data_IF_276764477008
#
_entry.id   IF_276764477008
#
_cell.length_a   1.000
_cell.length_b   1.000
_cell.length_c   1.000
_cell.angle_alpha   90.00
_cell.angle_beta   90.00
_cell.angle_gamma   90.00
#
_symmetry.space_group_name_H-M   'P 1'
#
loop_
_entity.id
_entity.type
_entity.pdbx_description
1 polymer ?
#
# COMPACT_ATOMS: atom_id res chain seq x y z
N UNK A 1 -52.11 40.25 30.63
CA UNK A 1 -52.83 41.29 30.47
C UNK A 1 -52.68 40.27 28.82
N UNK A 2 -53.50 40.12 28.37
CA UNK A 2 -54.99 40.32 27.41
C UNK A 2 -54.12 41.60 26.40
N UNK A 3 -54.15 40.72 24.81
CA UNK A 3 -54.98 40.89 23.91
C UNK A 3 -54.69 42.51 22.97
N UNK A 4 -54.60 42.23 21.71
CA UNK A 4 -55.22 41.42 21.15
C UNK A 4 -55.13 41.66 19.77
N UNK A 5 -55.14 40.77 18.42
CA UNK A 5 -55.64 40.33 17.35
C UNK A 5 -56.19 41.49 16.40
N UNK A 6 -56.31 41.50 14.77
CA UNK A 6 -56.81 41.38 14.24
C UNK A 6 -56.54 40.93 13.26
N UNK A 7 -56.85 39.47 12.02
CA UNK A 7 -57.21 39.18 11.01
C UNK A 7 -59.16 39.39 10.23
N UNK A 8 -59.50 39.66 9.62
CA UNK A 8 -59.63 38.50 7.99
C UNK A 8 -59.89 39.03 6.80
N UNK A 9 -60.52 37.92 5.92
CA UNK A 9 -60.89 37.11 5.29
C UNK A 9 -59.94 36.61 4.08
N UNK A 10 -60.15 35.40 2.92
CA UNK A 10 -60.55 34.17 3.22
C UNK A 10 -60.97 33.66 2.03
N UNK A 11 -61.58 32.42 1.46
CA UNK A 11 -62.71 31.84 0.61
C UNK A 11 -61.86 30.91 -0.42
N UNK A 12 -61.46 29.72 -1.38
CA UNK A 12 -62.19 28.19 -0.75
C UNK A 12 -62.10 27.63 -2.11
N UNK A 13 -62.15 26.32 -1.76
CA UNK A 13 -61.85 25.19 -2.52
C UNK A 13 -63.32 24.63 -3.40
N UNK A 14 -63.57 23.74 -3.83
CA UNK A 14 -63.05 22.51 -4.45
C UNK A 14 -63.28 22.06 -5.46
N UNK A 15 -62.43 21.13 -6.17
CA UNK A 15 -62.67 20.20 -7.38
C UNK A 15 -63.77 19.98 -8.35
N UNK A 16 -63.34 18.88 -9.94
CA UNK A 16 -63.67 18.13 -10.04
C UNK A 16 -63.39 17.51 -11.24
N UNK A 17 -63.06 16.21 -11.35
CA UNK A 17 -63.40 15.51 -12.26
C UNK A 17 -62.69 15.38 -13.91
N UNK A 18 -62.43 13.97 -14.33
CA UNK A 18 -61.69 14.09 -15.72
C UNK A 18 -62.50 13.67 -16.90
N UNK A 19 -62.29 13.82 -18.32
CA UNK A 19 -62.81 12.65 -19.66
C UNK A 19 -61.52 12.86 -20.85
N UNK A 20 -61.52 11.16 -20.77
CA UNK A 20 -60.53 11.02 -22.00
C UNK A 20 -61.01 11.73 -23.70
N UNK A 21 -60.31 11.90 -24.58
CA UNK A 21 -60.54 11.08 -25.41
C UNK A 21 -59.75 11.57 -26.76
N UNK A 22 -59.20 11.21 -27.44
CA UNK A 22 -57.95 10.98 -28.55
C UNK A 22 -58.30 12.25 -29.59
N UNK A 23 -56.60 12.72 -30.19
CA UNK A 23 -56.01 12.98 -31.19
C UNK A 23 -55.01 13.54 -31.23
N UNK A 24 -53.70 13.09 -31.66
CA UNK A 24 -53.79 12.64 -33.12
C UNK A 24 -53.10 13.79 -33.82
N UNK A 25 -51.72 13.43 -33.29
CA UNK A 25 -50.75 14.84 -33.68
C UNK A 25 -49.59 14.07 -34.08
N UNK A 26 -48.71 13.64 -34.76
CA UNK A 26 -47.51 13.34 -34.98
C UNK A 26 -46.66 14.37 -35.26
N UNK A 27 -46.21 14.64 -34.05
CA UNK A 27 -44.51 16.59 -33.94
C UNK A 27 -43.31 15.17 -33.99
N UNK A 28 -42.53 15.19 -35.11
CA UNK A 28 -41.75 14.75 -35.42
C UNK A 28 -40.61 15.39 -34.81
N UNK A 29 -40.59 15.71 -33.24
CA UNK A 29 -39.83 16.77 -32.45
C UNK A 29 -37.97 15.73 -33.00
N UNK A 30 -37.51 15.89 -33.94
CA UNK A 30 -35.98 15.54 -33.55
C UNK A 30 -35.35 15.84 -32.49
N UNK A 31 -35.30 14.70 -31.65
CA UNK A 31 -34.19 15.06 -31.07
C UNK A 31 -32.67 14.97 -31.81
N UNK A 32 -31.94 16.44 -31.60
CA UNK A 32 -30.74 16.69 -31.60
C UNK A 32 -30.26 15.71 -30.43
N UNK A 33 -29.81 14.39 -30.35
CA UNK A 33 -28.98 13.66 -29.37
C UNK A 33 -27.55 14.70 -29.67
N UNK A 34 -27.49 15.64 -28.85
CA UNK A 34 -25.91 15.74 -28.32
C UNK A 34 -24.84 14.79 -27.71
N UNK A 35 -25.04 13.88 -28.42
CA UNK A 35 -23.74 12.90 -27.98
C UNK A 35 -22.29 13.93 -27.96
N UNK A 36 -22.76 14.15 -26.29
CA UNK A 36 -21.30 14.66 -25.72
C UNK A 36 -20.50 13.12 -25.98
N UNK A 37 -19.48 13.75 -26.57
CA UNK A 37 -18.31 12.63 -26.89
C UNK A 37 -17.46 13.34 -25.36
N UNK A 38 -18.17 11.95 -24.63
CA UNK A 38 -17.39 11.63 -23.35
C UNK A 38 -15.66 11.32 -24.23
N UNK A 39 -14.76 12.33 -24.38
CA UNK A 39 -13.31 11.94 -23.85
C UNK A 39 -13.09 11.17 -22.86
N UNK A 40 -13.65 9.86 -23.33
CA UNK A 40 -12.56 8.79 -22.52
C UNK A 40 -11.69 9.35 -22.52
N UNK A 41 -10.70 9.64 -21.33
CA UNK A 41 -9.10 10.06 -20.92
C UNK A 41 -8.70 8.12 -21.78
N UNK A 42 -7.59 8.64 -22.84
CA UNK A 42 -6.78 7.19 -22.95
C UNK A 42 -6.95 7.06 -21.22
N UNK A 43 -6.94 5.50 -21.66
CA UNK A 43 -6.61 5.04 -20.54
C UNK A 43 -4.45 4.95 -20.23
N UNK A 44 -4.32 5.80 -19.10
CA UNK A 44 -3.31 6.85 -18.90
C UNK A 44 -2.22 6.18 -18.58
N UNK A 45 -1.21 7.05 -19.04
CA UNK A 45 0.60 6.34 -19.07
C UNK A 45 0.44 6.23 -17.54
N UNK A 46 0.96 5.73 -16.85
CA UNK A 46 1.42 5.49 -15.43
C UNK A 46 2.76 6.52 -15.68
N UNK A 47 2.69 7.93 -14.81
CA UNK A 47 3.45 8.72 -14.70
C UNK A 47 2.93 9.96 -13.63
N UNK A 48 3.89 10.51 -13.57
CA UNK A 48 4.42 11.67 -12.99
C UNK A 48 3.33 13.00 -13.04
N UNK A 49 2.24 13.03 -14.23
CA UNK A 49 1.21 13.63 -14.05
C UNK A 49 -0.05 13.38 -13.31
N UNK A 50 0.12 11.95 -12.57
CA UNK A 50 -0.93 11.52 -11.58
C UNK A 50 -0.03 11.27 -10.69
N UNK A 51 1.02 11.24 -10.01
CA UNK A 51 1.74 10.13 -9.18
C UNK A 51 2.85 11.22 -8.78
N UNK A 52 3.12 12.10 -9.16
CA UNK A 52 4.36 13.41 -8.87
C UNK A 52 5.63 13.09 -9.90
N UNK A 53 6.63 14.28 -9.49
CA UNK A 53 7.89 14.07 -9.72
C UNK A 53 8.73 13.16 -9.31
N UNK A 54 9.88 12.75 -9.57
CA UNK A 54 11.12 11.91 -8.28
C UNK A 54 11.63 13.05 -8.87
N UNK A 55 12.88 12.85 -7.87
CA UNK A 55 14.34 13.50 -7.33
C UNK A 55 15.14 12.52 -6.62
N UNK A 56 14.67 11.16 -5.75
CA UNK A 56 15.91 10.30 -5.61
C UNK A 56 15.85 8.74 -6.17
N UNK A 57 16.99 8.41 -5.90
CA UNK A 57 17.12 6.87 -6.88
C UNK A 57 15.98 6.03 -6.69
N UNK A 58 15.11 5.38 -6.84
CA UNK A 58 13.73 4.38 -7.17
C UNK A 58 14.11 3.51 -8.01
N UNK A 59 13.14 1.95 -7.94
CA UNK A 59 13.61 1.39 -8.81
C UNK A 59 11.84 1.10 -9.23
N UNK A 60 11.59 0.86 -10.78
CA UNK A 60 10.26 0.53 -11.31
C UNK A 60 10.15 -0.32 -11.64
N UNK A 61 9.17 -1.01 -11.12
CA UNK A 61 8.82 -2.21 -12.57
C UNK A 61 7.67 -2.13 -13.51
N UNK A 62 7.97 -3.06 -14.78
CA UNK A 62 7.17 -3.00 -15.82
C UNK A 62 6.70 -4.61 -16.52
N UNK A 63 5.26 -4.84 -16.03
CA UNK A 63 5.13 -6.10 -16.66
C UNK A 63 4.53 -6.25 -18.14
N UNK A 64 5.31 -7.31 -18.48
CA UNK A 64 5.15 -6.82 -20.26
C UNK A 64 4.90 -8.73 -20.79
N UNK A 65 3.84 -8.66 -21.56
CA UNK A 65 3.51 -10.29 -22.14
C UNK A 65 4.35 -10.38 -23.39
N UNK A 66 4.15 -11.23 -24.28
CA UNK A 66 5.54 -12.18 -25.11
C UNK A 66 4.78 -10.63 -26.44
N UNK A 67 5.67 -10.19 -26.73
CA UNK A 67 5.18 -8.70 -28.19
C UNK A 67 4.07 -7.56 -27.74
N UNK A 68 4.50 -7.54 -26.27
CA UNK A 68 3.73 -6.08 -25.56
C UNK A 68 5.04 -5.31 -25.51
N UNK A 69 4.79 -3.73 -26.08
CA UNK A 69 6.04 -2.81 -26.14
C UNK A 69 5.87 -1.56 -24.79
N UNK A 70 7.47 -1.44 -24.72
CA UNK A 70 7.65 -0.80 -23.06
C UNK A 70 8.31 0.59 -23.96
N UNK A 71 7.18 2.11 -23.39
CA UNK A 71 8.13 3.29 -23.43
C UNK A 71 8.35 3.98 -22.49
N UNK A 72 9.59 4.92 -21.98
CA UNK A 72 9.52 4.99 -21.80
C UNK A 72 10.02 6.65 -21.20
N UNK A 73 9.72 7.48 -21.01
CA UNK A 73 10.61 8.66 -20.48
C UNK A 73 11.20 9.80 -19.00
N UNK A 74 12.03 10.15 -18.93
CA UNK A 74 12.42 10.96 -17.81
C UNK A 74 13.42 12.42 -18.13
N UNK A 75 12.43 13.55 -17.71
CA UNK A 75 12.47 14.69 -18.08
C UNK A 75 12.77 15.32 -17.21
N UNK A 76 14.00 16.46 -17.24
CA UNK A 76 13.93 17.41 -16.08
C UNK A 76 12.71 18.54 -16.16
N UNK A 77 11.88 18.33 -14.65
CA UNK A 77 10.81 19.06 -14.22
C UNK A 77 11.01 20.35 -13.69
N UNK A 78 11.97 20.25 -12.73
CA UNK A 78 12.14 21.70 -11.96
C UNK A 78 13.74 21.06 -11.26
N UNK A 79 13.94 22.12 -10.66
CA UNK A 79 15.14 22.41 -10.10
C UNK A 79 15.33 22.98 -8.51
N UNK A 80 15.58 22.53 -7.62
CA UNK A 80 15.59 23.87 -6.23
C UNK A 80 16.37 24.70 -6.73
N UNK A 81 16.44 25.79 -6.32
CA UNK A 81 16.84 27.12 -7.01
C UNK A 81 16.40 27.67 -8.64
N UNK A 82 15.44 27.06 -8.86
CA UNK A 82 14.94 27.57 -10.40
C UNK A 82 15.79 26.73 -11.94
N UNK A 83 15.56 27.39 -12.95
CA UNK A 83 16.06 27.07 -14.05
C UNK A 83 17.63 27.33 -14.10
N UNK A 84 18.29 27.79 -14.07
CA UNK A 84 19.79 28.28 -13.43
C UNK A 84 20.58 27.63 -12.98
N UNK A 85 20.47 26.82 -11.94
CA UNK A 85 21.13 26.06 -11.35
C UNK A 85 21.25 24.86 -11.70
N UNK A 86 22.35 23.97 -11.19
CA UNK A 86 22.94 23.17 -11.41
C UNK A 86 22.14 21.79 -10.74
N UNK A 87 21.60 20.66 -11.00
CA UNK A 87 21.20 19.47 -10.34
C UNK A 87 21.53 18.53 -10.40
N UNK A 88 21.36 17.23 -9.35
CA UNK A 88 21.97 16.14 -9.63
C UNK A 88 21.98 15.31 -11.40
N UNK A 89 23.10 14.36 -11.42
CA UNK A 89 22.86 13.73 -12.51
C UNK A 89 22.49 12.95 -12.25
N UNK A 90 21.49 12.40 -13.42
CA UNK A 90 20.42 11.27 -13.60
C UNK A 90 20.85 10.21 -14.46
N UNK A 91 21.03 8.87 -13.93
CA UNK A 91 21.41 7.53 -15.06
C UNK A 91 20.06 6.78 -14.88
N UNK A 92 20.00 6.04 -16.19
CA UNK A 92 18.42 5.79 -16.29
C UNK A 92 18.88 4.16 -17.01
N UNK A 93 18.48 3.29 -16.52
CA UNK A 93 18.90 2.03 -16.73
C UNK A 93 17.88 0.27 -17.09
N UNK A 94 17.19 0.56 -18.11
CA UNK A 94 16.17 -0.86 -18.67
C UNK A 94 16.71 -1.98 -18.93
N UNK A 95 16.04 -2.80 -17.90
CA UNK A 95 16.56 -4.08 -17.70
C UNK A 95 15.87 -5.08 -18.15
N UNK A 96 15.94 -6.14 -19.30
CA UNK A 96 14.71 -6.90 -19.37
C UNK A 96 15.19 -8.43 -18.34
N UNK A 97 13.50 -9.22 -18.06
CA UNK A 97 13.40 -10.73 -17.67
C UNK A 97 14.74 -11.56 -17.56
N UNK A 98 15.57 -11.64 -18.26
CA UNK A 98 16.73 -12.31 -18.78
C UNK A 98 18.15 -11.43 -17.93
N UNK A 99 17.67 -10.40 -17.31
CA UNK A 99 19.04 -9.92 -17.12
C UNK A 99 19.58 -8.79 -17.94
N UNK A 100 19.40 -8.89 -19.18
CA UNK A 100 20.02 -8.13 -20.18
C UNK A 100 19.91 -6.52 -20.03
N UNK A 101 20.23 -5.53 -20.41
CA UNK A 101 20.51 -4.38 -20.23
C UNK A 101 20.31 -4.08 -21.86
N UNK A 102 18.27 -3.85 -21.80
CA UNK A 102 18.10 -3.07 -23.04
C UNK A 102 18.42 -1.47 -23.64
N UNK A 103 18.27 -0.45 -22.30
CA UNK A 103 18.69 0.54 -23.00
C UNK A 103 19.07 1.48 -21.40
N UNK A 104 20.19 1.81 -21.84
CA UNK A 104 20.72 3.04 -20.72
C UNK A 104 21.00 4.52 -20.94
N UNK A 105 20.72 5.63 -20.41
CA UNK A 105 20.96 7.19 -20.69
C UNK A 105 21.24 7.66 -19.53
N UNK A 106 22.00 9.05 -19.74
CA UNK A 106 22.24 9.86 -18.82
C UNK A 106 21.50 11.13 -18.63
N UNK A 107 20.51 11.65 -17.93
CA UNK A 107 20.40 13.24 -18.27
C UNK A 107 21.29 14.27 -17.07
N UNK A 108 22.28 14.95 -18.02
CA UNK A 108 23.14 16.23 -17.08
C UNK A 108 22.30 17.17 -16.48
N UNK A 109 23.10 17.33 -14.75
CA UNK A 109 22.28 17.91 -13.91
C UNK A 109 22.46 19.58 -14.69
N UNK A 110 22.87 19.99 -15.87
CA UNK A 110 22.83 21.31 -16.49
C UNK A 110 21.64 20.91 -17.41
N UNK A 111 21.23 19.72 -17.73
CA UNK A 111 19.78 19.37 -18.93
C UNK A 111 18.63 20.94 -18.60
N UNK A 112 18.34 21.39 -19.99
CA UNK A 112 16.80 22.38 -19.94
C UNK A 112 16.21 21.77 -19.40
N UNK A 113 14.85 22.05 -19.15
CA UNK A 113 13.70 22.05 -18.46
C UNK A 113 12.74 21.19 -19.23
N UNK A 114 11.87 20.11 -20.02
CA UNK A 114 11.52 19.95 -20.70
C UNK A 114 12.72 18.59 -21.51
N UNK A 115 14.07 18.81 -21.20
CA UNK A 115 14.57 17.77 -21.80
C UNK A 115 15.46 16.45 -20.86
N UNK A 116 15.64 15.38 -21.56
CA UNK A 116 16.05 14.67 -20.46
C UNK A 116 16.43 12.77 -21.57
N UNK A 117 15.86 12.24 -20.96
CA UNK A 117 15.91 10.65 -21.28
C UNK A 117 14.66 10.32 -22.20
N UNK A 118 14.20 9.55 -22.95
CA UNK A 118 12.91 8.97 -23.47
C UNK A 118 13.76 7.80 -24.37
N UNK A 119 13.39 6.40 -23.98
CA UNK A 119 13.57 5.12 -25.04
C UNK A 119 13.56 5.25 -25.82
N UNK A 120 14.33 4.09 -26.99
CA UNK A 120 13.21 3.94 -28.30
C UNK A 120 12.06 2.95 -27.44
N UNK A 121 10.93 2.41 -28.09
CA UNK A 121 9.99 1.27 -27.87
C UNK A 121 10.77 0.10 -27.80
N UNK A 122 10.59 -0.23 -26.68
CA UNK A 122 11.32 -2.03 -26.13
C UNK A 122 10.30 -2.94 -26.30
N UNK A 123 10.59 -3.95 -26.88
CA UNK A 123 9.81 -5.23 -26.49
C UNK A 123 10.65 -6.24 -26.43
N UNK A 124 10.41 -7.52 -26.12
CA UNK A 124 11.18 -8.28 -25.38
C UNK A 124 10.38 -9.57 -24.63
N UNK A 125 11.32 -10.68 -24.28
CA UNK A 125 10.80 -11.47 -23.35
C UNK A 125 9.56 -11.45 -22.08
N UNK A 126 8.83 -12.26 -22.06
CA UNK A 126 7.32 -11.93 -20.87
C UNK A 126 8.44 -12.06 -19.55
N UNK A 127 8.02 -11.28 -18.86
CA UNK A 127 8.16 -10.74 -17.53
C UNK A 127 8.02 -9.38 -16.89
N UNK A 128 8.85 -9.26 -15.82
CA UNK A 128 9.17 -8.04 -15.19
C UNK A 128 10.24 -7.30 -15.25
N UNK A 129 10.13 -6.33 -16.23
CA UNK A 129 11.51 -5.32 -16.84
C UNK A 129 11.71 -4.25 -15.63
N UNK A 130 12.59 -4.35 -15.55
CA UNK A 130 13.59 -3.39 -14.14
C UNK A 130 13.56 -2.23 -14.88
N UNK A 131 13.76 -0.96 -14.54
CA UNK A 131 13.27 0.38 -14.61
C UNK A 131 14.48 1.37 -13.31
N UNK A 132 15.25 1.40 -13.50
CA UNK A 132 16.21 1.96 -12.42
C UNK A 132 16.64 3.03 -12.87
N UNK A 133 16.11 3.91 -11.85
CA UNK A 133 16.65 5.59 -12.17
C UNK A 133 17.68 6.01 -10.54
N UNK A 134 18.79 5.96 -10.79
CA UNK A 134 19.96 5.88 -10.12
C UNK A 134 20.09 7.88 -9.65
N UNK A 135 19.96 8.32 -9.03
CA UNK A 135 20.43 9.31 -8.56
C UNK A 135 22.31 9.50 -8.06
N UNK A 136 22.81 10.39 -9.65
CA UNK A 136 24.19 10.90 -9.06
C UNK A 136 25.12 11.63 -8.25
N UNK A 137 25.21 11.51 -6.95
CA UNK A 137 25.22 12.39 -5.76
C UNK A 137 25.52 13.96 -6.18
N UNK A 138 24.85 15.23 -6.43
CA UNK A 138 25.70 16.31 -6.40
C UNK A 138 24.59 17.66 -5.32
N UNK A 139 25.14 18.57 -5.00
CA UNK A 139 24.57 19.62 -3.90
C UNK A 139 23.75 19.90 -4.29
N UNK A 140 22.53 19.48 -5.14
CA UNK A 140 21.14 20.29 -5.20
C UNK A 140 20.11 19.37 -6.21
N UNK A 141 18.96 19.27 -5.57
CA UNK A 141 17.98 18.63 -5.79
C UNK A 141 17.31 18.98 -7.22
N UNK A 142 17.11 17.70 -8.22
CA UNK A 142 16.87 17.88 -9.88
C UNK A 142 15.38 16.97 -9.33
N UNK A 143 13.98 17.85 -9.84
CA UNK A 143 12.89 16.83 -10.10
C UNK A 143 12.93 16.81 -11.35
N UNK A 144 12.64 15.40 -12.26
CA UNK A 144 12.27 14.25 -12.92
C UNK A 144 10.56 13.95 -12.98
N UNK A 145 10.48 14.28 -14.32
CA UNK A 145 8.64 14.36 -14.56
C UNK A 145 9.16 12.97 -15.91
N UNK A 146 8.49 11.73 -15.31
CA UNK A 146 8.76 10.42 -15.25
C UNK A 146 7.35 9.99 -16.03
N UNK A 147 7.52 8.57 -17.12
CA UNK A 147 6.01 8.58 -17.74
C UNK A 147 6.68 6.80 -17.90
N UNK A 148 6.04 5.70 -17.58
CA UNK A 148 6.31 4.29 -18.21
C UNK A 148 5.34 4.02 -18.52
N UNK A 149 4.89 3.65 -19.60
CA UNK A 149 3.52 3.38 -20.73
C UNK A 149 3.88 1.79 -21.04
N UNK A 150 3.13 0.91 -20.72
CA UNK A 150 3.43 -0.93 -21.28
C UNK A 150 1.52 -0.29 -22.45
N UNK A 151 1.98 -1.08 -23.49
CA UNK A 151 0.78 -1.31 -24.69
C UNK A 151 1.23 -2.85 -25.20
N UNK A 152 -0.10 -2.93 -25.74
CA UNK A 152 0.07 -4.43 -26.73
C UNK A 152 0.84 -3.89 -27.83
N UNK A 153 1.36 -5.06 -28.88
CA UNK A 153 1.60 -5.13 -29.87
C UNK A 153 0.82 -4.09 -31.39
N UNK A 154 0.07 -4.04 -30.80
CA UNK A 154 -0.93 -2.79 -31.82
C UNK A 154 -1.34 -1.59 -31.56
N UNK A 155 0.05 -1.25 -30.09
CA UNK A 155 -0.38 -0.15 -29.82
C UNK A 155 -1.60 0.81 -28.75
N UNK A 156 -2.28 -0.58 -28.00
CA UNK A 156 -3.28 -0.38 -26.72
C UNK A 156 -2.53 -0.47 -25.38
N UNK A 157 -2.89 0.79 -24.93
CA UNK A 157 -2.31 0.92 -23.57
C UNK A 157 -2.79 0.11 -22.51
N UNK A 158 -2.03 -0.65 -21.53
CA UNK A 158 -1.95 -1.84 -21.03
C UNK A 158 -2.33 -1.05 -19.53
N UNK A 159 -3.17 -0.43 -18.23
CA UNK A 159 -2.29 -0.05 -17.39
C UNK A 159 -2.47 -0.46 -16.63
N UNK A 160 -1.92 -0.57 -15.23
CA UNK A 160 -1.90 -1.29 -13.92
C UNK A 160 -0.82 -2.47 -14.23
N UNK A 161 0.57 -1.85 -14.57
CA UNK A 161 1.37 -2.65 -15.16
C UNK A 161 2.78 -2.57 -14.80
N UNK A 162 2.39 -1.22 -14.65
CA UNK A 162 3.73 -0.61 -13.72
C UNK A 162 3.76 -0.50 -12.06
N UNK A 163 4.95 -0.94 -11.09
CA UNK A 163 4.81 -0.57 -9.75
C UNK A 163 5.92 0.10 -9.35
N UNK A 164 6.08 0.39 -8.03
CA UNK A 164 7.10 0.53 -7.52
C UNK A 164 7.08 0.19 -5.91
N UNK A 165 8.02 -0.90 -5.39
CA UNK A 165 8.39 -1.09 -3.78
C UNK A 165 8.04 0.18 -3.00
N UNK A 166 8.65 1.33 -3.04
CA UNK A 166 9.11 2.37 -2.61
C UNK A 166 8.58 3.63 -3.68
N UNK A 167 7.79 3.98 -3.99
CA UNK A 167 7.40 5.00 -5.01
C UNK A 167 8.06 6.30 -3.88
N UNK A 168 8.47 6.75 -4.78
CA UNK A 168 9.45 8.65 -4.26
C UNK A 168 8.66 9.32 -4.96
N UNK A 169 8.35 10.51 -4.21
CA UNK A 169 7.28 11.30 -4.85
C UNK A 169 7.68 13.15 -4.31
N UNK A 170 7.45 13.94 -5.22
CA UNK A 170 8.72 14.84 -5.16
C UNK A 170 7.64 16.28 -6.19
N UNK A 171 7.32 16.97 -5.06
CA UNK A 171 5.99 17.88 -5.57
C UNK A 171 6.80 19.01 -5.23
N UNK A 172 6.62 20.82 -5.38
CA UNK A 172 7.26 21.92 -5.50
C UNK A 172 6.38 22.01 -4.07
N UNK A 173 6.62 23.73 -3.23
CA UNK A 173 6.26 23.81 -1.95
C UNK A 173 4.73 24.08 -2.38
N UNK A 174 4.03 24.01 -1.55
CA UNK A 174 1.87 24.17 -1.42
C UNK A 174 1.57 23.86 -3.06
N UNK A 175 2.22 22.72 -3.84
CA UNK A 175 1.51 21.88 -5.02
C UNK A 175 0.75 20.73 -4.01
N UNK A 176 -0.21 21.05 -4.07
CA UNK A 176 -1.48 19.92 -3.37
C UNK A 176 -1.97 19.37 -4.78
N UNK A 177 -2.01 17.89 -4.89
CA UNK A 177 -2.38 16.27 -5.85
C UNK A 177 -3.02 14.89 -4.92
N UNK A 178 -4.12 15.25 -5.38
CA UNK A 178 -4.35 13.48 -5.04
C UNK A 178 -3.89 12.57 -6.02
N UNK A 179 -3.64 11.62 -4.66
CA UNK A 179 -2.33 10.31 -5.01
C UNK A 179 -3.26 9.10 -5.01
N UNK A 180 -2.96 8.53 -5.99
CA UNK A 180 -4.27 6.64 -6.10
C UNK A 180 -2.77 6.07 -6.21
N UNK A 181 -2.85 4.79 -5.25
CA UNK A 181 -2.04 3.55 -5.01
C UNK A 181 -2.79 2.07 -4.76
N UNK A 182 -2.31 1.12 -5.97
CA UNK A 182 -2.55 -0.38 -5.60
C UNK A 182 -1.79 -1.04 -4.73
N UNK A 183 -1.76 -1.37 -3.54
CA UNK A 183 -0.93 -1.72 -2.96
C UNK A 183 -1.12 -3.44 -2.90
N UNK A 184 -0.24 -4.42 -3.49
CA UNK A 184 -0.67 -5.65 -3.07
C UNK A 184 0.98 -6.44 -2.69
N UNK A 185 0.57 -7.28 -1.59
CA UNK A 185 1.76 -8.06 -1.29
C UNK A 185 1.84 -9.50 -1.89
N UNK A 186 2.60 -10.38 -1.08
CA UNK A 186 3.28 -11.74 -1.81
C UNK A 186 2.00 -12.42 -1.11
N UNK A 187 1.14 -13.02 -0.31
CA UNK A 187 -0.13 -12.95 0.19
C UNK A 187 -1.19 -12.86 -0.77
N UNK A 188 -1.12 -11.82 -1.46
CA UNK A 188 -2.07 -11.63 -2.41
C UNK A 188 -2.81 -10.76 -1.98
N UNK A 189 -2.80 -9.92 -0.81
CA UNK A 189 -3.80 -9.05 -0.25
C UNK A 189 -3.54 -7.60 -0.84
N UNK A 190 -4.58 -6.62 -1.49
CA UNK A 190 -5.03 -5.52 -2.12
C UNK A 190 -5.68 -4.97 -1.31
N UNK A 191 -4.68 -3.62 -1.96
CA UNK A 191 -5.52 -2.16 -0.93
C UNK A 191 -5.38 -1.49 -1.97
N UNK A 192 -6.52 -0.41 -1.91
CA UNK A 192 -6.32 1.29 -2.54
C UNK A 192 -5.94 2.11 -1.64
N UNK A 193 -4.65 2.59 -1.52
CA UNK A 193 -4.28 3.98 -0.66
C UNK A 193 -4.18 5.15 -1.64
N UNK A 194 -5.36 6.05 -1.11
CA UNK A 194 -5.64 7.43 -2.01
C UNK A 194 -5.61 8.75 -0.55
N UNK A 195 -4.05 9.77 -1.22
CA UNK A 195 -3.75 10.73 -0.94
C UNK A 195 -4.56 11.78 -1.07
N UNK A 196 -5.28 12.45 -0.12
CA UNK A 196 -5.88 13.34 -1.11
C UNK A 196 -5.42 14.89 -0.48
N UNK A 197 -5.39 15.95 -1.36
CA UNK A 197 -4.37 17.31 -1.14
C UNK A 197 -3.32 16.82 -0.52
N UNK A 198 -2.44 15.64 -1.42
CA UNK A 198 -0.77 15.56 -0.89
C UNK A 198 0.06 16.61 -1.12
N UNK A 199 0.84 17.16 -0.36
CA UNK A 199 2.13 17.62 -0.80
C UNK A 199 3.46 16.81 -0.17
N UNK A 200 4.01 16.21 -0.98
CA UNK A 200 5.40 15.52 -0.43
C UNK A 200 6.83 16.21 -1.29
N UNK A 201 7.32 16.60 -0.44
CA UNK A 201 8.88 17.52 -1.21
C UNK A 201 10.01 16.14 -1.14
N UNK A 202 10.33 15.79 -0.90
CA UNK A 202 11.20 14.11 -0.80
C UNK A 202 10.76 13.38 -0.09
N UNK A 203 9.31 13.15 -0.55
CA UNK A 203 8.51 12.65 0.03
C UNK A 203 8.99 10.59 -0.37
N UNK A 204 8.55 9.44 0.24
CA UNK A 204 8.93 8.48 0.08
C UNK A 204 7.20 7.53 0.67
N UNK A 205 6.72 7.06 -0.08
CA UNK A 205 5.21 6.25 0.40
C UNK A 205 6.03 4.34 0.53
N UNK A 206 5.93 3.86 1.43
CA UNK A 206 6.24 2.51 1.60
C UNK A 206 5.08 1.96 2.41
N UNK A 207 4.74 0.72 1.61
CA UNK A 207 3.48 -0.46 2.77
C UNK A 207 4.50 -1.91 3.08
N UNK A 208 4.18 -2.01 4.22
CA UNK A 208 4.90 -3.39 4.55
C UNK A 208 3.40 -3.85 5.44
N UNK A 209 3.26 -5.42 5.81
CA UNK A 209 3.10 -6.17 6.74
C UNK A 209 2.45 -6.14 8.20
N UNK A 210 4.02 -5.04 8.62
CA UNK A 210 4.65 -4.86 9.85
C UNK A 210 4.93 -3.51 9.88
N UNK A 211 4.95 -2.31 8.92
CA UNK A 211 5.35 -1.07 9.36
C UNK A 211 6.60 -1.10 10.04
N UNK A 212 6.52 0.07 11.23
CA UNK A 212 7.59 -0.07 11.74
C UNK A 212 7.70 -0.50 13.13
N UNK A 213 8.78 -1.56 13.28
CA UNK A 213 9.12 -2.39 14.06
C UNK A 213 10.25 -2.61 15.01
N UNK A 214 9.94 -3.28 16.32
CA UNK A 214 11.26 -3.70 16.75
C UNK A 214 12.38 -4.27 16.09
N UNK A 215 13.60 -4.86 16.89
CA UNK A 215 14.53 -5.74 16.12
C UNK A 215 14.19 -7.30 15.48
N UNK A 216 12.93 -7.77 16.02
CA UNK A 216 12.22 -8.97 15.84
C UNK A 216 11.03 -8.78 14.96
N UNK A 217 11.13 -8.08 14.40
CA UNK A 217 9.81 -7.54 13.69
C UNK A 217 8.58 -7.46 13.90
N UNK A 218 8.48 -7.30 15.14
CA UNK A 218 7.56 -6.75 15.88
C UNK A 218 6.67 -5.38 15.88
N UNK A 219 4.91 -5.18 15.66
CA UNK A 219 5.18 -4.03 15.03
C UNK A 219 5.07 -3.15 16.22
N UNK A 220 4.88 -1.84 16.27
CA UNK A 220 4.93 -0.95 16.99
C UNK A 220 3.72 -0.26 17.46
N UNK A 221 3.05 -0.61 16.03
CA UNK A 221 1.60 0.23 15.91
C UNK A 221 1.60 1.99 16.01
N UNK A 222 3.10 2.65 16.05
CA UNK A 222 2.97 3.45 16.32
C UNK A 222 3.46 4.67 15.21
N UNK A 223 3.71 6.02 14.96
CA UNK A 223 4.22 6.85 14.31
C UNK A 223 5.34 7.36 15.18
N UNK A 224 6.53 7.50 14.39
CA UNK A 224 7.83 7.42 14.81
C UNK A 224 8.49 8.94 14.37
N UNK A 225 9.69 9.72 14.79
CA UNK A 225 10.41 10.80 14.38
C UNK A 225 11.69 10.39 13.80
N UNK A 226 11.96 10.91 12.25
CA UNK A 226 12.54 10.29 11.11
C UNK A 226 14.04 10.95 11.79
N UNK A 227 14.65 10.08 11.19
CA UNK A 227 16.08 10.22 11.62
C UNK A 227 16.74 11.43 10.63
N UNK A 228 17.54 12.97 11.37
CA UNK A 228 18.08 14.19 11.23
C UNK A 228 19.53 13.76 10.46
N UNK A 229 19.96 12.92 11.09
CA UNK A 229 21.30 12.13 11.06
C UNK A 229 21.52 12.02 9.45
N UNK A 230 22.60 12.51 8.58
CA UNK A 230 22.95 12.07 7.38
C UNK A 230 23.08 10.89 6.54
N UNK A 231 21.98 10.58 5.36
CA UNK A 231 22.49 9.13 4.95
C UNK A 231 21.38 8.09 5.67
N UNK A 232 20.53 8.48 6.73
CA UNK A 232 19.11 7.84 7.52
C UNK A 232 17.97 8.95 7.12
N UNK A 233 18.15 9.56 6.02
CA UNK A 233 16.66 10.26 5.47
C UNK A 233 15.31 9.53 5.43
N UNK A 234 14.35 9.53 6.01
CA UNK A 234 13.58 8.38 5.40
C UNK A 234 13.66 6.80 6.81
N UNK A 235 14.66 7.12 7.90
CA UNK A 235 14.53 5.92 8.93
C UNK A 235 13.99 6.30 10.06
N UNK A 236 13.40 5.61 11.15
CA UNK A 236 12.88 6.42 12.40
C UNK A 236 14.34 6.40 12.88
N UNK A 237 14.15 7.86 13.84
CA UNK A 237 15.37 8.53 14.59
C UNK A 237 16.44 7.14 15.70
N UNK A 238 15.36 7.03 16.12
CA UNK A 238 15.21 5.62 17.00
C UNK A 238 16.11 4.42 16.27
N UNK A 239 17.23 3.88 17.05
CA UNK A 239 18.61 2.89 15.68
C UNK A 239 17.77 1.78 16.47
N UNK A 240 16.35 1.48 17.03
CA UNK A 240 16.37 0.14 17.49
C UNK A 240 15.03 -0.18 16.83
N UNK A 241 14.28 0.49 16.32
CA UNK A 241 13.75 0.32 14.97
C UNK A 241 13.96 0.73 13.95
N UNK A 242 13.11 -0.34 13.04
CA UNK A 242 13.48 -0.56 11.74
C UNK A 242 12.01 -0.73 10.87
N UNK A 243 12.41 -1.15 9.41
CA UNK A 243 11.42 -0.58 8.70
C UNK A 243 11.49 -1.47 6.98
N UNK A 244 12.13 -2.61 7.48
CA UNK A 244 12.52 -3.61 6.41
C UNK A 244 12.06 -4.46 6.80
N UNK A 245 11.15 -5.28 7.38
CA UNK A 245 10.62 -6.22 7.54
C UNK A 245 9.44 -6.78 6.72
N UNK A 246 9.53 -7.52 6.04
CA UNK A 246 9.03 -8.23 4.52
C UNK A 246 7.85 -9.24 5.11
N UNK A 247 6.84 -9.47 4.16
CA UNK A 247 6.56 -8.54 2.98
C UNK A 247 6.04 -7.07 3.24
N UNK A 248 6.55 -6.60 1.72
CA UNK A 248 6.61 -5.39 1.81
C UNK A 248 5.38 -5.57 0.32
N UNK A 249 4.81 -4.74 0.34
CA UNK A 249 3.69 -4.03 -0.42
C UNK A 249 3.74 -3.48 -2.05
N UNK A 250 3.95 -3.92 -3.38
CA UNK A 250 3.84 -3.57 -4.04
C UNK A 250 3.01 -2.32 -4.62
N UNK A 251 3.50 -1.00 -4.71
CA UNK A 251 2.46 0.25 -5.00
C UNK A 251 2.26 0.53 -6.42
N UNK A 252 1.27 -0.05 -7.25
CA UNK A 252 1.04 0.13 -8.62
C UNK A 252 0.33 1.25 -8.80
N UNK A 253 0.45 2.01 -10.00
CA UNK A 253 0.22 3.22 -9.68
C UNK A 253 -1.40 3.26 -10.63
N UNK A 254 -1.67 2.84 -11.07
CA UNK A 254 -3.20 1.89 -11.15
C UNK A 254 -3.96 0.88 -11.06
N UNK A 255 -5.21 0.54 -11.15
CA UNK A 255 -5.31 -0.78 -10.66
C UNK A 255 -4.99 -1.91 -11.17
N UNK A 256 -4.33 -2.95 -10.60
CA UNK A 256 -3.85 -3.84 -11.28
C UNK A 256 -4.23 -4.76 -12.28
N UNK A 257 -3.84 -5.14 -13.75
CA UNK A 257 -4.44 -5.74 -14.97
C UNK A 257 -4.56 -6.93 -14.40
N UNK A 258 -6.04 -6.84 -14.73
CA UNK A 258 -6.82 -8.87 -14.53
C UNK A 258 -6.04 -9.96 -14.57
N UNK A 259 -5.03 -9.19 -16.15
CA UNK A 259 -4.16 -10.43 -16.86
C UNK A 259 -2.86 -11.02 -15.96
N UNK A 260 -2.11 -9.89 -15.18
CA UNK A 260 -0.85 -10.39 -14.57
C UNK A 260 -1.05 -11.60 -13.55
N UNK A 261 0.14 -11.81 -14.10
CA UNK A 261 0.35 -13.65 -13.42
C UNK A 261 0.44 -13.50 -12.11
N UNK A 262 0.40 -14.72 -11.18
CA UNK A 262 1.09 -14.64 -9.72
C UNK A 262 2.52 -14.37 -9.28
N UNK A 263 3.17 -14.32 -10.64
CA UNK A 263 4.78 -14.23 -10.49
C UNK A 263 5.16 -14.15 -12.10
N UNK A 264 6.79 -13.28 -11.95
CA UNK A 264 7.11 -13.27 -13.30
C UNK A 264 8.59 -13.25 -12.99
N UNK A 265 9.21 -13.65 -13.94
CA UNK A 265 11.15 -13.68 -14.63
C UNK A 265 11.04 -12.64 -13.65
N UNK A 266 12.06 -11.79 -13.96
CA UNK A 266 12.78 -10.30 -13.87
C UNK A 266 14.23 -10.35 -13.96
N UNK A 267 14.94 -9.51 -13.69
CA UNK A 267 16.42 -9.37 -14.12
C UNK A 267 16.90 -9.66 -12.49
N UNK A 268 16.49 -9.84 -11.63
CA UNK A 268 16.60 -10.01 -10.01
C UNK A 268 15.80 -11.31 -9.48
N UNK A 269 15.57 -11.98 -10.63
CA UNK A 269 14.76 -13.47 -10.03
C UNK A 269 13.52 -13.51 -10.28
N UNK A 270 13.07 -14.67 -9.93
CA UNK A 270 11.03 -14.61 -10.02
C UNK A 270 10.60 -13.42 -8.84
N UNK A 271 9.97 -12.72 -9.16
CA UNK A 271 9.24 -11.57 -8.70
C UNK A 271 7.73 -12.27 -8.32
N UNK A 272 7.23 -11.70 -7.23
CA UNK A 272 5.67 -12.23 -6.85
C UNK A 272 5.40 -10.66 -7.71
N UNK A 273 4.00 -11.01 -8.66
CA UNK A 273 3.46 -10.19 -8.84
C UNK A 273 2.17 -9.60 -8.16
N UNK A 274 0.99 -10.58 -8.83
CA UNK A 274 -0.31 -10.80 -7.90
C UNK A 274 -0.72 -11.70 -8.08
N UNK A 275 -0.16 -12.24 -6.78
CA UNK A 275 -0.34 -13.77 -6.41
C UNK A 275 -2.17 -14.12 -6.20
N UNK A 276 -2.59 -15.08 -5.84
CA UNK A 276 -3.99 -15.57 -5.60
C UNK A 276 -3.94 -14.84 -3.95
N UNK A 277 -4.67 -14.14 -2.98
CA UNK A 277 -5.07 -13.68 -1.66
C UNK A 277 -5.14 -15.33 -1.16
N UNK A 278 -4.51 -15.05 -0.44
CA UNK A 278 -4.51 -16.42 1.08
C UNK A 278 -5.66 -16.54 1.76
N UNK A 279 -6.44 -17.24 1.55
CA UNK A 279 -7.69 -17.81 2.24
C UNK A 279 -7.35 -18.04 3.58
N UNK A 280 -8.34 -18.16 4.55
CA UNK A 280 -8.36 -18.73 5.69
C UNK A 280 -8.88 -20.66 5.63
N UNK A 281 -8.90 -21.02 4.83
CA UNK A 281 -8.74 -22.65 4.17
C UNK A 281 -6.89 -22.39 4.07
N UNK A 282 -6.20 -21.77 3.69
CA UNK A 282 -4.59 -21.79 3.33
C UNK A 282 -3.96 -21.89 4.91
N UNK A 283 -4.01 -20.60 5.90
CA UNK A 283 -3.81 -21.08 6.94
C UNK A 283 -4.66 -21.92 8.24
N UNK A 284 -5.02 -23.33 7.18
CA UNK A 284 -5.58 -24.06 8.27
C UNK A 284 -4.83 -24.96 8.69
N UNK A 285 -3.89 -25.19 10.07
CA UNK A 285 -2.45 -25.61 10.42
C UNK A 285 -3.53 -26.82 11.45
N UNK A 286 -2.76 -28.24 10.77
CA UNK A 286 -3.74 -29.31 11.09
C UNK A 286 -2.54 -30.19 11.72
N UNK A 287 -1.18 -29.38 11.94
CA UNK A 287 -0.38 -31.01 12.37
C UNK A 287 0.42 -29.95 13.86
N UNK A 288 -0.28 -28.63 14.29
CA UNK A 288 -0.10 -28.12 15.50
C UNK A 288 -0.04 -29.70 16.79
N UNK A 289 1.31 -29.75 16.97
CA UNK A 289 1.53 -31.05 18.11
C UNK A 289 2.67 -30.74 19.23
N UNK A 290 2.26 -31.27 20.49
CA UNK A 290 3.59 -30.76 21.99
C UNK A 290 4.32 -31.65 21.42
N UNK A 291 5.31 -31.89 22.42
CA UNK A 291 6.37 -32.33 22.94
C UNK A 291 6.50 -32.74 24.30
N UNK A 292 6.18 -33.18 25.30
CA UNK A 292 6.69 -33.26 26.18
C UNK A 292 8.30 -33.26 26.85
N UNK A 293 9.00 -32.52 27.33
CA UNK A 293 10.33 -33.49 28.22
C UNK A 293 10.66 -34.65 28.88
N UNK A 294 9.35 -34.59 29.21
CA UNK A 294 9.22 -35.89 30.49
C UNK A 294 7.94 -36.46 30.20
N UNK A 295 7.90 -37.57 30.74
CA UNK A 295 6.52 -38.24 31.28
C UNK A 295 6.10 -37.22 32.13
N UNK A 296 4.64 -36.95 32.18
CA UNK A 296 3.79 -35.87 32.69
C UNK A 296 4.22 -34.39 32.70
N UNK A 297 5.63 -34.42 31.95
CA UNK A 297 5.97 -32.49 32.17
C UNK A 297 4.86 -31.91 31.40
N UNK A 298 4.17 -30.94 31.80
CA UNK A 298 3.68 -29.57 31.25
C UNK A 298 4.58 -28.66 30.49
N UNK A 299 6.33 -28.62 30.68
CA UNK A 299 6.87 -28.48 29.53
C UNK A 299 7.52 -29.11 28.48
N UNK A 300 7.60 -28.46 27.31
CA UNK A 300 7.76 -29.14 26.58
C UNK A 300 8.28 -28.44 24.94
N UNK A 301 8.18 -29.04 23.81
CA UNK A 301 7.93 -28.13 22.47
C UNK A 301 6.80 -28.19 21.83
N UNK A 302 6.33 -27.11 20.98
CA UNK A 302 5.24 -27.03 20.26
C UNK A 302 5.96 -26.85 18.84
N UNK A 303 5.12 -27.85 17.86
CA UNK A 303 5.48 -27.82 16.25
C UNK A 303 4.28 -27.78 15.53
N UNK A 304 4.79 -26.99 15.01
CA UNK A 304 3.46 -27.14 13.48
C UNK A 304 3.82 -26.18 12.23
N UNK A 305 3.17 -26.65 11.13
CA UNK A 305 3.58 -25.77 9.85
C UNK A 305 2.58 -24.68 9.75
N UNK A 306 3.00 -23.87 8.97
CA UNK A 306 1.99 -22.51 8.20
C UNK A 306 2.58 -22.67 6.89
N UNK A 307 1.39 -22.28 5.90
CA UNK A 307 2.04 -21.85 4.73
C UNK A 307 2.82 -21.15 4.45
N UNK A 308 3.73 -21.57 3.25
CA UNK A 308 5.22 -21.03 3.06
C UNK A 308 4.95 -19.48 2.91
N UNK A 309 3.49 -19.14 2.32
CA UNK A 309 3.38 -17.68 1.54
C UNK A 309 2.74 -16.63 2.89
N UNK A 310 2.29 -17.28 3.85
CA UNK A 310 2.58 -16.47 5.07
C UNK A 310 3.87 -16.19 5.52
N UNK A 311 3.61 -15.07 5.43
CA UNK A 311 4.34 -13.92 6.91
C UNK A 311 3.95 -12.88 7.32
N UNK A 312 4.07 -13.13 8.71
CA UNK A 312 3.25 -11.76 9.50
C UNK A 312 3.03 -12.48 10.92
N UNK A 313 2.58 -11.69 11.84
CA UNK A 313 2.15 -12.25 13.22
C UNK A 313 1.07 -12.84 13.47
N UNK A 314 1.18 -13.95 14.37
CA UNK A 314 0.20 -14.72 15.09
C UNK A 314 0.30 -15.38 16.52
N UNK A 315 -0.94 -15.77 17.19
CA UNK A 315 -0.44 -16.48 18.34
C UNK A 315 -0.36 -17.88 18.64
N UNK A 316 0.26 -18.21 19.29
CA UNK A 316 0.48 -19.43 19.83
C UNK A 316 -0.80 -19.09 21.23
N UNK A 317 -1.85 -19.74 21.05
CA UNK A 317 -2.63 -19.58 22.70
C UNK A 317 -3.08 -21.14 23.20
N UNK A 318 -2.86 -21.20 24.32
CA UNK A 318 -2.64 -22.26 25.20
C UNK A 318 -3.64 -22.24 26.61
N UNK A 319 -4.83 -23.19 26.14
CA UNK A 319 -5.87 -23.24 27.67
C UNK A 319 -5.01 -24.67 27.81
N UNK A 320 -4.71 -23.69 29.36
CA UNK A 320 -3.58 -24.76 30.14
C UNK A 320 -4.53 -25.55 31.33
N UNK A 321 -5.66 -25.00 31.69
CA UNK A 321 -6.93 -25.83 32.30
C UNK A 321 -7.56 -26.81 31.80
N UNK A 322 -7.49 -26.37 30.41
CA UNK A 322 -8.42 -27.10 29.84
C UNK A 322 -10.22 -26.59 29.50
N UNK A 323 -10.83 -25.71 29.80
CA UNK A 323 -11.95 -25.09 29.88
C UNK A 323 -12.62 -25.03 28.55
N UNK A 324 -11.66 -24.86 27.56
CA UNK A 324 -12.31 -24.47 26.11
C UNK A 324 -12.27 -22.77 25.86
N UNK A 325 -11.26 -22.07 27.00
CA UNK A 325 -11.54 -20.62 26.99
C UNK A 325 -9.76 -20.47 26.52
N UNK A 326 -9.22 -19.41 25.92
CA UNK A 326 -8.03 -18.85 25.70
C UNK A 326 -7.95 -17.56 25.42
N UNK A 327 -8.36 -17.26 26.64
CA UNK A 327 -8.06 -16.07 27.42
C UNK A 327 -8.14 -15.35 28.42
N UNK A 328 -8.47 -16.58 29.31
CA UNK A 328 -8.32 -16.43 30.94
C UNK A 328 -7.07 -16.02 31.30
N UNK A 329 -6.75 -15.37 32.94
CA UNK A 329 -6.34 -14.92 33.38
C UNK A 329 -4.24 -16.16 33.26
N UNK A 330 -5.37 -17.62 33.51
CA UNK A 330 -4.32 -18.68 33.41
C UNK A 330 -3.81 -19.16 32.58
N UNK A 331 -4.33 -18.68 31.01
CA UNK A 331 -4.38 -19.53 29.59
C UNK A 331 -2.68 -18.39 28.79
N UNK A 332 -2.19 -19.13 28.23
CA UNK A 332 -1.20 -18.68 27.72
C UNK A 332 -1.65 -17.88 26.20
N UNK A 333 -1.22 -16.84 26.09
CA UNK A 333 -1.28 -16.17 24.99
C UNK A 333 0.58 -15.87 24.12
N UNK A 334 0.78 -16.66 23.21
CA UNK A 334 2.41 -15.84 22.90
C UNK A 334 2.45 -15.79 21.18
N UNK A 335 2.87 -14.43 21.48
CA UNK A 335 2.92 -13.88 20.05
C UNK A 335 4.29 -14.56 19.38
N UNK A 336 4.05 -14.66 18.24
CA UNK A 336 4.63 -15.20 17.52
C UNK A 336 4.64 -14.99 15.78
N UNK A 337 6.12 -15.11 15.28
CA UNK A 337 6.32 -14.52 13.54
C UNK A 337 5.98 -15.41 12.67
N UNK A 338 5.44 -15.59 11.63
CA UNK A 338 6.08 -16.30 10.19
C UNK A 338 6.66 -15.51 9.24
N UNK A 339 7.86 -15.92 9.11
CA UNK A 339 8.80 -15.68 7.84
C UNK A 339 8.79 -16.51 6.64
N UNK A 340 7.93 -17.07 6.74
CA UNK A 340 7.51 -18.16 4.96
C UNK A 340 8.10 -19.32 4.80
N UNK A 341 8.94 -19.70 6.03
CA UNK A 341 10.12 -20.72 6.52
C UNK A 341 9.24 -22.22 6.09
N UNK A 342 7.99 -22.07 6.76
CA UNK A 342 6.90 -23.00 6.90
C UNK A 342 6.65 -23.98 8.00
N UNK A 343 7.57 -24.13 8.73
CA UNK A 343 7.90 -24.96 10.12
C UNK A 343 8.39 -24.52 11.00
N UNK A 344 7.66 -24.26 12.04
CA UNK A 344 8.03 -23.84 12.99
C UNK A 344 7.94 -24.12 14.58
N UNK A 345 8.46 -23.94 15.96
CA UNK A 345 8.85 -24.15 17.24
C UNK A 345 8.48 -23.01 17.86
N UNK A 346 8.05 -23.41 19.13
CA UNK A 346 8.11 -22.89 20.50
C UNK A 346 8.30 -23.85 21.62
N UNK A 347 9.11 -23.72 22.23
CA UNK A 347 9.74 -23.95 23.97
C UNK A 347 8.99 -23.30 24.72
N UNK A 348 7.88 -24.17 25.52
CA UNK A 348 7.05 -24.33 26.47
C UNK A 348 7.42 -24.87 27.59
N UNK A 349 7.32 -23.40 28.57
CA UNK A 349 8.09 -23.66 30.03
C UNK A 349 7.41 -24.47 31.24
N UNK A 350 5.98 -24.80 30.83
CA UNK A 350 5.24 -25.46 31.18
C UNK A 350 4.48 -24.58 32.59
N UNK A 351 4.57 -22.84 32.26
CA UNK A 351 4.15 -22.34 33.34
C UNK A 351 3.03 -21.69 32.78
N UNK A 352 1.42 -21.59 33.87
CA UNK A 352 0.50 -20.84 33.46
C UNK A 352 0.77 -19.20 32.98
N UNK A 353 -0.36 -18.87 32.56
CA UNK A 353 -0.43 -16.79 32.44
C UNK A 353 -0.08 -16.15 33.73
N UNK A 354 -0.58 -16.97 34.73
CA UNK A 354 0.40 -16.31 36.18
C UNK A 354 1.30 -16.71 36.52
N UNK A 355 2.24 -17.40 35.25
CA UNK A 355 3.64 -17.72 36.10
C UNK A 355 3.97 -18.85 37.09
N UNK A 356 2.46 -19.80 37.28
CA UNK A 356 2.50 -21.03 38.25
C UNK A 356 2.61 -22.15 37.06
N UNK A 357 3.12 -23.16 37.67
CA UNK A 357 3.29 -24.41 36.69
C UNK A 357 2.31 -24.98 36.85
N UNK A 358 1.59 -25.48 35.60
CA UNK A 358 0.62 -25.95 35.36
C UNK A 358 0.63 -27.36 35.89
N UNK A 359 -0.36 -28.09 36.66
CA UNK A 359 -1.12 -28.96 37.29
C UNK A 359 -0.58 -30.23 36.47
N UNK A 360 0.21 -31.35 37.20
CA UNK A 360 0.10 -32.60 36.58
C UNK A 360 -1.05 -33.41 36.44
N UNK A 361 -1.49 -33.77 35.25
CA UNK A 361 -2.45 -34.36 34.81
C UNK A 361 -4.16 -33.51 34.35
N UNK A 362 -3.76 -32.44 33.96
CA UNK A 362 -4.31 -31.73 33.32
C UNK A 362 -4.52 -31.55 32.49
N UNK A 363 -5.56 -31.10 32.07
CA UNK A 363 -6.22 -31.80 30.24
C UNK A 363 -5.55 -29.96 29.95
N UNK A 364 -4.57 -29.63 28.74
CA UNK A 364 -4.50 -28.31 27.94
C UNK A 364 -4.50 -28.47 26.77
N UNK A 365 -5.38 -27.56 25.95
CA UNK A 365 -5.53 -27.51 24.45
C UNK A 365 -4.67 -26.20 24.04
N UNK A 366 -4.34 -26.70 23.12
CA UNK A 366 -3.05 -25.39 22.10
C UNK A 366 -4.17 -24.86 20.58
N UNK A 367 -3.93 -23.92 20.56
CA UNK A 367 -4.63 -23.43 19.08
C UNK A 367 -3.71 -22.45 18.28
N UNK A 368 -3.19 -22.06 16.83
CA UNK A 368 -2.85 -21.41 16.40
C UNK A 368 -4.30 -19.88 16.12
N UNK A 369 -3.94 -18.84 16.56
CA UNK A 369 -4.56 -17.92 16.19
C UNK A 369 -4.02 -16.95 14.87
N UNK A 370 -4.77 -16.33 13.95
CA UNK A 370 -4.20 -15.59 13.48
C UNK A 370 -4.99 -14.08 13.40
N UNK A 371 -4.43 -13.37 14.72
CA UNK A 371 -5.34 -11.96 14.91
C UNK A 371 -5.56 -10.80 13.93
N UNK A 372 -4.37 -10.90 12.94
CA UNK A 372 -5.04 -10.20 11.43
C UNK A 372 -4.32 -10.78 10.31
N UNK A 373 -4.35 -11.03 9.61
CA UNK A 373 -4.41 -11.60 8.42
C UNK A 373 -4.48 -10.25 7.05
N UNK A 374 -3.00 -9.94 6.21
CA UNK A 374 -3.70 -9.74 5.71
C UNK A 374 -3.00 -7.68 6.00
N UNK A 375 -2.87 -7.45 6.89
CA UNK A 375 -2.40 -6.23 7.51
C UNK A 375 -1.84 -5.32 6.65
N UNK A 376 -1.83 -4.12 6.62
CA UNK A 376 -1.24 -3.68 5.87
C UNK A 376 -0.80 -2.52 6.56
N UNK A 377 0.28 -1.68 6.81
CA UNK A 377 0.91 -0.61 7.35
C UNK A 377 1.37 0.55 6.03
N UNK A 378 0.97 1.68 6.12
CA UNK A 378 1.51 2.60 5.07
C UNK A 378 1.96 3.85 6.01
N UNK A 379 3.31 3.82 5.80
CA UNK A 379 4.75 4.65 6.13
C UNK A 379 4.68 5.65 5.05
N UNK A 380 4.53 6.86 5.44
CA UNK A 380 4.55 8.44 4.39
C UNK A 380 5.85 9.07 5.34
N UNK A 381 6.99 9.51 4.73
CA UNK A 381 7.36 10.26 4.97
C UNK A 381 7.80 11.79 3.89
N UNK A 382 8.30 13.26 5.29
CA UNK A 382 8.50 14.35 4.25
C UNK A 382 7.38 14.82 3.58
N UNK A 383 6.13 14.98 4.07
CA UNK A 383 4.89 15.41 4.03
C UNK A 383 4.47 16.61 4.43
N UNK A 384 4.41 17.52 3.85
CA UNK A 384 3.96 18.87 3.82
C UNK A 384 2.93 19.50 3.89
N UNK A 385 1.83 18.73 3.18
CA UNK A 385 0.70 18.40 3.61
C UNK A 385 -0.14 17.96 3.03
N UNK A 386 -1.56 17.17 3.51
CA UNK A 386 -2.21 16.10 3.74
C UNK A 386 -3.70 16.73 4.05
N UNK A 387 -4.18 17.76 3.49
CA UNK A 387 -5.51 18.61 3.80
C UNK A 387 -6.89 17.37 3.37
N UNK A 388 -6.55 17.24 2.42
CA UNK A 388 -8.23 15.74 2.11
C UNK A 388 -8.02 15.06 2.46
N UNK A 389 -6.85 14.20 3.76
CA UNK A 389 -6.66 13.20 4.19
C UNK A 389 -6.35 12.16 3.91
N UNK A 390 -6.26 10.64 4.32
CA UNK A 390 -5.88 9.42 3.89
C UNK A 390 -7.00 8.70 3.71
N UNK A 391 -7.42 7.78 2.85
CA UNK A 391 -8.22 6.86 2.95
C UNK A 391 -7.13 5.21 2.46
N UNK A 392 -7.64 4.25 3.28
CA UNK A 392 -6.98 3.03 2.68
C UNK A 392 -8.05 2.11 2.92
N UNK A 393 -8.57 1.44 1.67
CA UNK A 393 -9.52 0.31 1.71
C UNK A 393 -9.26 -1.21 1.07
N UNK A 394 -9.43 -1.91 2.07
CA UNK A 394 -9.50 -3.06 1.25
C UNK A 394 -9.99 -3.95 0.29
N UNK A 395 -9.14 -4.28 -0.46
CA UNK A 395 -10.18 -4.94 -1.94
C UNK A 395 -10.39 -6.21 -2.04
N UNK A 396 -9.59 -6.87 -1.49
CA UNK A 396 -9.99 -8.55 -0.97
C UNK A 396 -9.55 -9.05 0.06
N UNK A 397 -9.73 -10.34 -0.08
CA UNK A 397 -9.67 -11.06 1.63
C UNK A 397 -10.79 -10.66 2.35
N UNK A 398 -10.89 -11.49 3.70
CA UNK A 398 -11.85 -12.03 4.42
C UNK A 398 -12.67 -9.70 5.11
N UNK A 399 -11.77 -9.21 4.78
CA UNK A 399 -11.83 -7.66 5.02
C UNK A 399 -12.30 -6.74 3.82
N UNK A 400 -12.63 -7.31 2.87
CA UNK A 400 -12.63 -6.27 1.84
C UNK A 400 -13.86 -5.70 1.84
N UNK A 401 -14.05 -4.27 1.68
CA UNK A 401 -14.80 -2.96 1.60
C UNK A 401 -14.27 -2.67 3.08
N UNK A 402 -13.48 -2.94 4.23
CA UNK A 402 -13.01 -2.29 5.00
C UNK A 402 -11.80 -1.41 4.62
N UNK A 403 -12.58 0.14 5.37
CA UNK A 403 -12.18 1.52 5.28
C UNK A 403 -11.27 1.75 6.68
N UNK A 404 -10.98 1.15 7.70
CA UNK A 404 -10.85 1.88 9.12
C UNK A 404 -9.22 1.22 8.77
N UNK A 405 -8.68 3.13 9.38
CA UNK A 405 -7.20 3.27 9.71
C UNK A 405 -7.11 3.37 11.25
N UNK A 406 -6.50 2.74 11.38
CA UNK A 406 -5.33 3.11 13.00
C UNK A 406 -4.45 4.04 12.85
N UNK A 407 -4.18 4.75 14.11
CA UNK A 407 -2.65 5.55 13.97
C UNK A 407 -2.40 5.72 15.53
N UNK A 408 -1.14 6.00 16.24
CA UNK A 408 -0.86 6.70 17.34
C UNK A 408 0.19 7.68 17.39
N UNK A 409 0.31 8.60 17.30
CA UNK A 409 0.91 10.06 16.79
C UNK A 409 1.19 10.39 18.68
N UNK A 410 1.01 10.19 19.74
CA UNK A 410 1.76 9.98 21.03
C UNK A 410 2.84 10.35 21.11
N UNK A 411 3.87 9.72 20.80
CA UNK A 411 5.24 9.68 21.04
C UNK A 411 5.79 10.82 20.20
N UNK A 412 5.18 11.75 19.06
CA UNK A 412 5.86 12.17 18.31
C UNK A 412 6.49 14.01 19.03
N UNK A 413 7.16 14.67 18.66
CA UNK A 413 7.28 15.94 19.09
C UNK A 413 6.48 17.27 18.15
N UNK A 414 5.76 17.38 19.12
CA UNK A 414 4.45 18.28 18.32
C UNK A 414 4.94 19.71 18.68
N UNK A 415 5.56 20.50 19.60
CA UNK A 415 6.03 21.68 19.66
C UNK A 415 7.11 22.47 18.38
N UNK A 416 7.58 21.44 17.62
CA UNK A 416 7.95 22.29 16.94
C UNK A 416 7.61 21.41 15.39
N UNK A 417 6.22 21.32 15.06
CA UNK A 417 5.52 21.07 14.13
C UNK A 417 4.74 22.00 13.74
N UNK A 418 4.60 22.76 12.31
CA UNK A 418 3.74 23.05 11.85
C UNK A 418 2.41 22.74 11.50
N UNK A 419 2.21 21.43 11.64
CA UNK A 419 0.74 20.68 11.35
C UNK A 419 0.91 19.06 12.73
N UNK A 420 -0.58 19.28 13.10
CA UNK A 420 -0.57 17.96 14.06
C UNK A 420 -1.85 17.70 13.73
N UNK A 421 -2.04 16.10 13.77
CA UNK A 421 -3.10 15.41 13.82
C UNK A 421 -4.42 15.78 15.12
N UNK A 422 -5.47 16.21 14.85
CA UNK A 422 -6.33 17.14 16.15
C UNK A 422 -6.36 16.24 17.11
N UNK A 423 -6.29 14.27 16.65
CA UNK A 423 -6.79 13.32 17.35
C UNK A 423 -5.08 12.29 17.64
N UNK A 424 -4.41 12.10 18.68
CA UNK A 424 -3.18 11.74 18.71
C UNK A 424 -2.91 10.33 18.32
N UNK A 425 -4.44 9.89 19.15
CA UNK A 425 -4.44 8.04 19.11
C UNK A 425 -6.04 7.95 18.48
N UNK A 426 -5.24 7.34 17.32
CA UNK A 426 -6.36 6.69 16.64
C UNK A 426 -6.75 5.25 17.09
N UNK A 427 -6.23 4.63 18.05
CA UNK A 427 -6.35 2.96 18.24
C UNK A 427 -7.67 2.50 18.37
N UNK A 428 -8.29 3.03 19.41
CA UNK A 428 -9.77 2.68 19.61
C UNK A 428 -11.02 2.44 18.45
N UNK A 429 -10.79 3.02 17.44
CA UNK A 429 -11.88 2.82 16.08
C UNK A 429 -13.31 3.62 16.30
#
# INVERSE_FOLDING_TARGET
MKQGLNHPPGLSWPRKIATLLASGALLASGLVATSAALTVTPAAAEGSAESGNSHATTTYYAYLDEGDVLDTSFLVSTRNGGSDSVGDDRHYTITDPDGVVQWECTVDGTAPYGTGCTSPTLTGPAGAWKIQDDQVPADSLVRMAWNIDVSTAEGTPVPGRVWSERPQISQDAGELRDLSFWMVNDTGYQYRVDLNDYNGYQSFITASAFGITDENCVPTYKSVEASTEPGRDGLPDDLSLRTDCAPIFRAFFAEPAADLPATAPSADGVLNVVPPVLGSEDLAVTDLAFSSNAANSADGVFTHSINERFSGAYELQIDTNGNGSYTDDVDRIISLSADGSGEYSYEFDGLDGLGVAVEDCSLMNARLYFPKVGEIHVTQLDVEGRAGGIQVTAINGENAGDDTVYWDDTDLDLDSRENSTPQLDGTDG
#
